data_IF_626373980457
#
_entry.id   IF_626373980457
#
_cell.length_a   1.000
_cell.length_b   1.000
_cell.length_c   1.000
_cell.angle_alpha   90.00
_cell.angle_beta   90.00
_cell.angle_gamma   90.00
#
_symmetry.space_group_name_H-M   'P 1'
#
loop_
_entity.id
_entity.type
_entity.pdbx_description
1 polymer ?
#
# COMPACT_ATOMS: atom_id res chain seq x y z
N UNK A 1 46.11 -74.92 2.98
CA UNK A 1 46.92 -74.22 4.03
C UNK A 1 46.79 -72.72 3.56
N UNK A 2 46.73 -71.96 4.85
CA UNK A 2 46.66 -72.36 6.13
C UNK A 2 47.16 -71.19 7.32
N UNK A 3 46.42 -70.89 8.06
CA UNK A 3 47.05 -70.00 8.84
C UNK A 3 46.99 -68.40 9.06
N UNK A 4 46.43 -67.83 10.31
CA UNK A 4 46.26 -68.62 11.53
C UNK A 4 45.70 -67.23 12.40
N UNK A 5 44.84 -67.62 13.01
CA UNK A 5 44.09 -66.72 14.39
C UNK A 5 44.94 -67.45 15.80
N UNK A 6 44.64 -66.19 16.82
CA UNK A 6 45.00 -66.24 17.83
C UNK A 6 45.24 -65.09 18.63
N UNK A 7 45.68 -64.66 20.07
CA UNK A 7 44.69 -64.98 20.73
C UNK A 7 44.23 -63.85 22.02
N UNK A 8 42.83 -64.27 22.44
CA UNK A 8 42.65 -63.07 23.63
C UNK A 8 42.74 -63.80 24.61
N UNK A 9 43.53 -63.72 25.50
CA UNK A 9 43.91 -63.94 26.95
C UNK A 9 42.60 -63.19 27.86
N UNK A 10 42.03 -64.24 29.15
CA UNK A 10 41.62 -63.86 29.99
C UNK A 10 42.67 -64.10 31.46
N UNK A 11 42.38 -63.14 32.19
CA UNK A 11 42.82 -63.66 33.76
C UNK A 11 41.79 -63.16 34.78
N UNK A 12 41.87 -63.67 36.18
CA UNK A 12 40.45 -63.94 36.72
C UNK A 12 40.30 -63.16 37.79
N UNK A 13 39.20 -63.30 38.39
CA UNK A 13 38.70 -62.69 39.86
C UNK A 13 39.74 -62.38 41.33
N UNK A 14 39.37 -61.50 42.45
CA UNK A 14 39.45 -61.40 43.53
C UNK A 14 38.46 -60.04 44.24
N UNK A 15 37.76 -60.80 44.72
CA UNK A 15 37.03 -59.70 45.65
C UNK A 15 37.54 -59.20 46.89
N UNK A 16 36.88 -58.25 46.92
CA UNK A 16 36.44 -57.71 48.47
C UNK A 16 35.91 -56.35 48.80
N UNK A 17 34.97 -56.78 49.53
CA UNK A 17 33.82 -55.67 49.82
C UNK A 17 33.46 -53.82 50.41
N UNK A 18 32.14 -53.93 50.68
CA UNK A 18 32.18 -53.04 51.82
C UNK A 18 31.39 -51.51 51.05
N UNK A 19 29.99 -51.53 51.09
CA UNK A 19 29.49 -50.14 51.34
C UNK A 19 30.00 -48.85 51.89
N UNK A 20 29.13 -47.90 51.06
CA UNK A 20 29.48 -46.65 51.71
C UNK A 20 28.41 -45.89 50.32
N UNK A 21 27.40 -45.32 50.14
CA UNK A 21 27.21 -44.15 50.32
C UNK A 21 26.63 -43.81 48.80
N UNK A 22 25.58 -43.60 47.97
CA UNK A 22 24.78 -42.55 47.42
C UNK A 22 25.10 -41.15 47.20
N UNK A 23 25.03 -40.63 46.46
CA UNK A 23 24.33 -39.47 46.11
C UNK A 23 22.76 -39.57 45.56
N UNK A 24 22.19 -39.46 45.22
CA UNK A 24 21.09 -39.66 44.84
C UNK A 24 20.21 -38.18 44.88
N UNK A 25 21.73 -37.33 44.76
CA UNK A 25 21.24 -35.71 44.64
C UNK A 25 21.64 -34.99 43.62
N UNK A 26 21.76 -35.55 42.19
CA UNK A 26 21.95 -35.08 41.18
C UNK A 26 21.10 -34.76 40.10
N UNK A 27 19.67 -35.84 40.38
CA UNK A 27 19.11 -36.22 39.44
C UNK A 27 17.97 -35.43 39.24
N UNK A 28 17.90 -34.34 40.51
CA UNK A 28 16.36 -33.06 40.08
C UNK A 28 16.81 -32.33 39.29
N UNK A 29 17.22 -32.91 37.54
CA UNK A 29 17.10 -31.62 36.80
C UNK A 29 16.17 -31.12 36.76
N UNK A 30 15.62 -29.67 36.01
CA UNK A 30 14.12 -29.08 36.31
C UNK A 30 13.23 -29.74 35.35
N UNK A 31 12.14 -30.48 35.91
CA UNK A 31 11.60 -31.14 35.95
C UNK A 31 10.35 -30.63 35.23
N UNK A 32 10.25 -29.45 36.00
CA UNK A 32 8.54 -28.40 35.55
C UNK A 32 9.76 -27.25 34.34
N UNK A 33 10.68 -27.34 34.40
CA UNK A 33 10.78 -26.62 33.28
C UNK A 33 10.56 -26.90 31.32
N UNK A 34 10.12 -28.24 30.95
CA UNK A 34 10.06 -28.08 29.80
C UNK A 34 8.50 -27.41 30.01
N UNK A 35 7.99 -27.93 31.08
CA UNK A 35 6.44 -27.65 31.20
C UNK A 35 6.11 -26.30 31.06
N UNK A 36 6.99 -25.41 31.69
CA UNK A 36 7.04 -24.27 32.23
C UNK A 36 7.46 -22.99 30.70
N UNK A 37 8.14 -23.86 29.48
CA UNK A 37 8.83 -23.13 28.48
C UNK A 37 7.60 -23.99 27.12
N UNK A 38 7.21 -24.84 27.49
CA UNK A 38 6.01 -25.12 26.64
C UNK A 38 4.71 -23.84 26.71
N UNK A 39 4.34 -23.81 27.80
CA UNK A 39 3.01 -22.76 28.47
C UNK A 39 3.87 -21.61 28.03
N UNK A 40 4.69 -20.98 28.38
CA UNK A 40 5.45 -19.74 27.76
C UNK A 40 4.83 -19.85 25.85
N UNK A 41 5.42 -20.76 25.49
CA UNK A 41 5.88 -20.73 24.08
C UNK A 41 4.06 -20.51 23.63
N UNK A 42 3.05 -21.87 24.17
CA UNK A 42 1.37 -21.64 23.69
C UNK A 42 0.95 -20.16 24.27
N UNK A 43 1.35 -19.75 25.53
CA UNK A 43 0.85 -18.21 25.91
C UNK A 43 1.10 -16.98 24.64
N UNK A 44 2.71 -17.27 24.37
CA UNK A 44 2.81 -15.91 23.48
C UNK A 44 2.17 -16.65 21.76
N UNK A 45 2.17 -17.72 21.51
CA UNK A 45 1.71 -17.99 20.45
C UNK A 45 0.30 -17.60 20.32
N UNK A 46 -0.72 -17.28 21.58
CA UNK A 46 -1.74 -17.29 21.40
C UNK A 46 -2.02 -15.49 21.89
N UNK A 47 -1.29 -15.29 22.36
CA UNK A 47 -1.12 -13.22 22.00
C UNK A 47 -1.50 -12.92 20.95
N UNK A 48 -0.37 -13.69 20.47
CA UNK A 48 0.01 -13.02 18.92
C UNK A 48 -1.48 -13.59 18.23
N UNK A 49 -1.61 -14.85 18.05
CA UNK A 49 -3.22 -15.13 17.23
C UNK A 49 -4.07 -13.91 17.44
N UNK A 50 -4.11 -14.09 18.92
CA UNK A 50 -5.71 -12.89 19.30
C UNK A 50 -5.15 -11.23 18.87
N UNK A 51 -4.16 -11.08 18.21
CA UNK A 51 -4.05 -9.62 18.01
C UNK A 51 -3.78 -9.91 16.66
N UNK A 52 -3.48 -10.81 15.90
CA UNK A 52 -3.93 -11.01 14.37
C UNK A 52 -5.38 -10.89 13.78
N UNK A 53 -5.77 -11.28 14.73
CA UNK A 53 -7.80 -11.67 14.39
C UNK A 53 -8.32 -10.63 15.09
N UNK A 54 -7.60 -9.63 15.76
CA UNK A 54 -8.70 -8.67 16.43
C UNK A 54 -9.38 -7.85 15.33
N UNK A 55 -9.32 -7.63 14.15
CA UNK A 55 -9.15 -6.58 13.36
C UNK A 55 -10.53 -7.70 11.92
N UNK A 56 -9.82 -8.62 11.79
CA UNK A 56 -10.74 -9.59 10.88
C UNK A 56 -11.64 -10.16 11.36
N UNK A 57 -11.19 -10.98 12.76
CA UNK A 57 -12.37 -11.89 13.00
C UNK A 57 -12.42 -11.84 14.64
N UNK A 58 -13.37 -10.72 15.15
CA UNK A 58 -13.10 -10.36 17.02
C UNK A 58 -13.67 -11.55 17.42
N UNK A 59 -14.45 -12.76 17.03
CA UNK A 59 -15.15 -13.76 17.95
C UNK A 59 -13.77 -14.93 18.05
N UNK A 60 -12.76 -14.84 17.08
CA UNK A 60 -11.99 -15.87 17.27
C UNK A 60 -10.38 -15.35 18.03
N UNK A 61 -10.50 -13.79 17.80
CA UNK A 61 -9.52 -13.33 18.61
C UNK A 61 -9.58 -13.53 19.98
N UNK A 62 -11.32 -13.45 20.73
CA UNK A 62 -12.01 -13.85 22.41
C UNK A 62 -11.29 -15.40 22.14
N UNK A 63 -11.77 -16.19 21.48
CA UNK A 63 -11.24 -17.40 22.06
C UNK A 63 -9.86 -17.66 22.33
N UNK A 64 -8.75 -17.12 21.55
CA UNK A 64 -7.33 -16.99 21.31
C UNK A 64 -7.21 -16.38 22.59
N UNK A 65 -7.80 -15.35 23.02
CA UNK A 65 -7.64 -14.29 24.63
C UNK A 65 -7.77 -15.40 25.46
N UNK A 66 -9.06 -16.02 25.33
CA UNK A 66 -9.58 -16.78 26.15
C UNK A 66 -8.24 -18.79 26.63
N UNK A 67 -7.83 -18.93 25.69
CA UNK A 67 -6.67 -20.06 25.57
C UNK A 67 -5.50 -19.10 26.24
N UNK A 68 -5.06 -17.92 25.96
CA UNK A 68 -4.24 -17.42 26.56
C UNK A 68 -4.50 -16.88 28.25
N UNK A 69 -5.39 -17.16 28.63
CA UNK A 69 -5.75 -16.50 30.17
C UNK A 69 -5.73 -18.49 30.65
N UNK A 70 -6.12 -19.02 30.09
CA UNK A 70 -6.01 -20.67 30.85
C UNK A 70 -4.55 -21.24 31.14
N UNK A 71 -3.67 -20.78 29.79
CA UNK A 71 -2.50 -21.21 29.81
C UNK A 71 -1.53 -19.98 31.06
N UNK A 72 -1.84 -19.28 30.90
CA UNK A 72 -1.63 -18.08 32.31
C UNK A 72 -1.85 -18.70 33.60
N UNK A 73 -3.01 -18.93 33.68
CA UNK A 73 -3.59 -19.77 35.09
C UNK A 73 -2.80 -21.30 35.05
N UNK A 74 -2.56 -22.10 34.42
CA UNK A 74 -1.74 -23.32 34.18
C UNK A 74 -0.26 -22.48 34.65
N UNK A 75 0.44 -21.74 34.25
CA UNK A 75 1.61 -21.01 34.81
C UNK A 75 1.58 -20.65 36.24
N UNK A 76 0.64 -20.17 36.81
CA UNK A 76 0.46 -20.10 38.05
C UNK A 76 0.64 -20.86 39.37
N UNK A 77 0.11 -22.04 38.14
CA UNK A 77 -0.58 -23.20 39.39
C UNK A 77 0.58 -23.93 38.89
N UNK A 78 1.42 -24.17 37.92
CA UNK A 78 2.88 -24.94 38.11
C UNK A 78 3.94 -24.36 38.68
N UNK A 79 3.88 -22.75 38.82
CA UNK A 79 4.90 -21.58 39.69
C UNK A 79 4.12 -22.13 41.45
N UNK A 80 3.35 -22.48 41.64
CA UNK A 80 2.77 -23.03 43.03
C UNK A 80 3.34 -24.30 43.16
N UNK A 81 3.23 -25.40 42.60
CA UNK A 81 3.78 -26.92 42.63
C UNK A 81 4.84 -27.13 42.43
N UNK A 82 5.44 -26.07 42.03
CA UNK A 82 7.58 -26.44 41.65
C UNK A 82 7.64 -25.96 43.05
N UNK A 83 7.06 -25.41 43.61
CA UNK A 83 7.43 -25.46 45.06
C UNK A 83 7.41 -26.45 46.06
N UNK A 84 6.25 -27.51 45.88
CA UNK A 84 6.36 -28.71 46.60
C UNK A 84 7.69 -29.76 45.90
N UNK A 85 8.39 -29.77 46.86
CA UNK A 85 9.67 -30.90 46.89
C UNK A 85 8.48 -32.80 46.10
N UNK A 86 7.70 -32.78 46.47
CA UNK A 86 6.71 -34.24 45.92
C UNK A 86 6.26 -34.10 44.71
N UNK A 87 5.92 -32.68 44.31
CA UNK A 87 5.20 -32.74 42.98
C UNK A 87 5.95 -33.47 41.97
N UNK A 88 5.29 -33.97 40.67
CA UNK A 88 5.29 -34.14 39.44
C UNK A 88 4.59 -33.29 38.04
N UNK A 89 5.20 -33.00 37.55
CA UNK A 89 4.53 -32.54 36.39
C UNK A 89 3.82 -32.99 35.59
N UNK A 90 2.63 -32.32 35.29
CA UNK A 90 1.34 -33.08 34.36
C UNK A 90 2.06 -33.70 32.88
N UNK A 91 1.65 -34.31 32.58
CA UNK A 91 1.76 -35.00 31.16
C UNK A 91 1.23 -33.75 30.24
N UNK A 92 2.12 -33.34 29.03
CA UNK A 92 1.79 -32.09 27.81
C UNK A 92 2.64 -32.74 26.55
N UNK A 93 1.51 -32.48 25.75
CA UNK A 93 1.57 -32.24 24.31
C UNK A 93 1.35 -31.05 23.56
N UNK A 94 1.57 -31.19 22.25
CA UNK A 94 1.19 -30.26 21.63
C UNK A 94 0.20 -31.28 20.28
N UNK A 95 -1.33 -30.46 20.24
CA UNK A 95 -2.00 -31.31 19.56
C UNK A 95 -2.33 -29.90 18.98
N UNK A 96 -1.65 -30.62 16.95
CA UNK A 96 -2.19 -30.15 15.96
C UNK A 96 -3.66 -30.56 15.61
N UNK A 97 -5.03 -29.45 15.87
CA UNK A 97 -6.08 -29.38 14.81
C UNK A 97 -5.91 -28.97 13.62
N UNK A 98 -6.64 -29.30 12.44
CA UNK A 98 -6.80 -28.77 11.27
C UNK A 98 -8.34 -28.08 11.73
N UNK A 99 -8.53 -26.64 11.51
CA UNK A 99 -10.17 -26.38 11.55
C UNK A 99 -10.20 -25.44 10.04
N UNK A 100 -11.76 -25.57 9.55
CA UNK A 100 -11.91 -25.03 8.64
C UNK A 100 -12.98 -23.91 8.53
N UNK A 101 -12.24 -22.89 8.18
CA UNK A 101 -12.52 -20.92 8.10
C UNK A 101 -13.30 -20.55 6.94
N UNK A 102 -13.98 -19.75 6.78
CA UNK A 102 -14.47 -19.45 5.55
C UNK A 102 -13.94 -17.93 5.84
N UNK A 103 -13.75 -17.87 4.21
CA UNK A 103 -12.85 -16.15 3.88
C UNK A 103 -14.32 -15.63 3.57
N UNK A 104 -14.31 -14.32 3.93
CA UNK A 104 -15.08 -13.31 3.47
C UNK A 104 -14.85 -11.81 3.66
N UNK A 105 -14.54 -10.86 2.78
CA UNK A 105 -14.46 -9.33 3.01
C UNK A 105 -15.20 -8.88 3.15
N UNK A 106 -16.37 -8.81 4.15
CA UNK A 106 -17.24 -7.71 5.14
C UNK A 106 -17.12 -6.64 4.78
N UNK A 107 -16.23 -6.20 4.52
CA UNK A 107 -15.86 -4.52 4.03
C UNK A 107 -16.54 -4.43 2.45
N UNK A 108 -16.70 -4.93 2.12
CA UNK A 108 -17.06 -5.34 0.42
C UNK A 108 -18.64 -5.51 0.73
N UNK A 109 -19.71 -4.85 -0.36
CA UNK A 109 -21.07 -5.40 -0.33
C UNK A 109 -21.14 -6.72 -1.11
N UNK A 110 -22.19 -7.45 -0.85
CA UNK A 110 -22.30 -8.61 -1.60
C UNK A 110 -22.28 -8.74 -2.93
N UNK A 111 -22.45 -7.51 -3.51
CA UNK A 111 -22.68 -7.58 -5.35
C UNK A 111 -21.46 -6.58 -5.41
N UNK A 112 -20.25 -6.00 -4.66
CA UNK A 112 -19.57 -5.28 -5.06
C UNK A 112 -18.61 -5.93 -5.11
N UNK A 113 -17.98 -6.11 -6.42
CA UNK A 113 -16.12 -5.87 -6.97
C UNK A 113 -15.60 -5.21 -6.83
N UNK A 114 -14.17 -5.11 -6.02
CA UNK A 114 -12.94 -4.04 -5.89
C UNK A 114 -12.10 -4.12 -6.77
N UNK A 115 -11.86 -3.20 -7.99
CA UNK A 115 -10.81 -3.16 -8.58
C UNK A 115 -9.73 -2.20 -7.66
N UNK A 116 -8.55 -2.57 -7.85
CA UNK A 116 -7.26 -1.97 -7.01
C UNK A 116 -5.99 -2.10 -7.72
N UNK A 117 -6.06 -0.73 -8.09
CA UNK A 117 -4.19 -0.03 -8.90
C UNK A 117 -3.23 0.00 -8.39
N UNK A 118 -2.53 -0.43 -7.81
CA UNK A 118 -1.78 0.16 -6.70
C UNK A 118 0.27 0.74 -7.68
N UNK A 119 0.69 0.33 -8.49
CA UNK A 119 1.55 1.23 -9.81
C UNK A 119 1.86 0.05 -10.64
N UNK A 120 3.01 0.73 -11.32
CA UNK A 120 3.57 -0.06 -12.56
C UNK A 120 5.23 0.10 -12.00
N UNK A 121 5.76 -1.36 -12.22
CA UNK A 121 7.69 -1.42 -11.68
C UNK A 121 7.70 -1.93 -13.09
N UNK A 122 9.24 -1.70 -13.07
CA UNK A 122 10.19 -1.97 -13.99
C UNK A 122 10.11 -0.94 -15.61
N UNK A 123 9.57 -0.50 -15.56
CA UNK A 123 9.87 0.71 -16.64
C UNK A 123 11.01 1.94 -16.99
N UNK A 124 11.96 0.95 -16.84
CA UNK A 124 13.33 1.83 -16.64
C UNK A 124 13.50 2.39 -18.15
N UNK A 125 12.54 1.86 -19.04
CA UNK A 125 12.78 2.92 -20.80
C UNK A 125 11.73 4.15 -20.84
N UNK A 126 11.18 3.76 -20.60
CA UNK A 126 9.66 5.32 -20.19
C UNK A 126 10.30 5.74 -18.76
N UNK A 127 11.44 6.27 -18.36
CA UNK A 127 11.35 7.05 -17.31
C UNK A 127 11.16 8.50 -17.96
N UNK A 128 10.93 9.31 -16.80
CA UNK A 128 10.60 10.90 -16.89
C UNK A 128 9.38 10.79 -17.81
N UNK A 129 8.29 9.91 -18.70
CA UNK A 129 7.41 10.36 -19.05
C UNK A 129 6.05 10.10 -18.15
N UNK A 130 4.86 10.88 -18.17
CA UNK A 130 3.77 10.62 -17.38
C UNK A 130 2.94 9.43 -18.26
N UNK A 131 2.41 8.84 -17.16
CA UNK A 131 1.33 7.61 -17.62
C UNK A 131 0.02 7.44 -17.07
N UNK A 132 -0.87 7.03 -17.51
CA UNK A 132 -2.49 6.88 -17.07
C UNK A 132 -2.68 5.03 -18.00
N UNK A 133 -3.25 4.57 -16.67
CA UNK A 133 -3.83 3.37 -16.93
C UNK A 133 -5.20 3.40 -17.23
N UNK A 134 -5.74 3.32 -18.44
CA UNK A 134 -7.18 2.91 -18.82
C UNK A 134 -7.81 1.21 -18.58
N UNK A 135 -8.00 0.64 -17.78
CA UNK A 135 -9.22 -0.59 -17.73
C UNK A 135 -10.37 -0.73 -18.22
N UNK A 136 -10.40 -2.07 -18.83
CA UNK A 136 -11.84 -2.44 -19.24
C UNK A 136 -11.78 -3.64 -18.50
N UNK A 137 -13.16 -3.87 -17.94
CA UNK A 137 -13.67 -5.34 -17.52
C UNK A 137 -14.17 -6.28 -18.42
N UNK A 138 -14.38 -5.94 -19.40
CA UNK A 138 -14.66 -6.34 -20.28
C UNK A 138 -16.84 -7.26 -20.12
N UNK A 139 -17.30 -6.62 -19.05
CA UNK A 139 -18.32 -7.01 -19.33
C UNK A 139 -19.12 -5.76 -18.29
N UNK A 140 -20.34 -5.22 -18.22
CA UNK A 140 -21.54 -6.45 -19.05
C UNK A 140 -21.45 -6.07 -20.46
N UNK A 141 -21.69 -6.95 -21.34
CA UNK A 141 -21.09 -6.76 -23.12
C UNK A 141 -21.70 -5.64 -24.00
N UNK A 142 -22.80 -5.40 -23.45
CA UNK A 142 -23.52 -3.90 -23.96
C UNK A 142 -22.84 -2.67 -23.85
N UNK A 143 -22.45 -2.34 -22.24
CA UNK A 143 -21.58 -1.55 -21.58
C UNK A 143 -20.37 -2.16 -20.58
N UNK A 144 -19.56 -2.49 -21.24
CA UNK A 144 -18.44 -2.45 -20.38
C UNK A 144 -17.82 -1.76 -19.51
N UNK A 145 -17.63 -1.88 -18.36
CA UNK A 145 -17.11 -0.76 -17.30
C UNK A 145 -15.59 -0.97 -17.29
N UNK A 146 -15.50 0.55 -18.01
CA UNK A 146 -14.17 1.10 -18.08
C UNK A 146 -14.07 2.44 -17.66
N UNK A 147 -12.71 2.56 -17.20
CA UNK A 147 -12.39 3.57 -16.82
C UNK A 147 -10.71 4.26 -16.67
N UNK A 148 -10.25 5.14 -16.29
CA UNK A 148 -9.15 5.26 -16.04
C UNK A 148 -8.17 6.46 -14.86
N UNK A 149 -6.58 6.10 -14.69
CA UNK A 149 -5.84 6.85 -13.62
C UNK A 149 -5.91 8.06 -13.62
N UNK A 150 -5.15 9.05 -12.82
CA UNK A 150 -5.06 10.06 -12.89
C UNK A 150 -3.38 9.90 -13.82
N UNK A 151 -2.89 10.58 -14.63
CA UNK A 151 -1.56 10.67 -15.28
C UNK A 151 -0.27 10.95 -13.75
N UNK A 152 0.30 9.95 -13.97
CA UNK A 152 1.54 9.83 -12.58
C UNK A 152 2.77 9.51 -13.36
N UNK A 153 4.00 10.37 -13.43
CA UNK A 153 5.41 10.52 -13.55
C UNK A 153 6.19 9.33 -13.37
N UNK A 154 7.02 8.50 -14.27
CA UNK A 154 7.91 7.66 -13.79
C UNK A 154 8.75 8.12 -13.22
N UNK A 155 9.03 7.40 -12.09
CA UNK A 155 10.48 7.69 -11.43
C UNK A 155 11.51 7.43 -12.40
N UNK A 156 13.08 8.00 -11.23
CA UNK A 156 13.85 7.27 -12.23
C UNK A 156 14.62 6.00 -11.99
N UNK A 157 13.52 5.33 -10.91
CA UNK A 157 13.81 3.52 -11.11
C UNK A 157 13.02 3.05 -12.24
N UNK A 158 12.45 3.38 -12.70
CA UNK A 158 11.12 3.17 -13.30
C UNK A 158 9.63 2.40 -12.86
N UNK A 159 9.59 3.44 -11.53
CA UNK A 159 8.03 2.94 -10.96
C UNK A 159 7.40 4.02 -10.88
N UNK A 160 6.34 4.17 -11.08
CA UNK A 160 4.82 4.97 -11.14
C UNK A 160 4.08 4.41 -10.39
N UNK A 161 3.75 4.97 -8.89
CA UNK A 161 2.79 5.01 -8.25
C UNK A 161 1.07 5.04 -8.16
N UNK A 162 0.60 4.66 -9.72
CA UNK A 162 -0.46 4.74 -10.29
C UNK A 162 -1.37 4.04 -9.23
N UNK A 163 -2.65 5.05 -8.51
CA UNK A 163 -2.76 4.11 -7.15
C UNK A 163 -4.86 4.77 -7.39
N UNK A 164 -5.31 3.58 -8.19
CA UNK A 164 -6.91 3.73 -8.03
C UNK A 164 -7.50 2.57 -7.65
N UNK A 165 -9.27 2.97 -6.72
CA UNK A 165 -9.78 2.07 -5.91
C UNK A 165 -11.05 2.16 -6.46
N UNK A 166 -11.60 1.41 -7.31
CA UNK A 166 -13.19 1.59 -7.70
C UNK A 166 -13.57 0.68 -7.45
N UNK A 167 -15.37 0.70 -6.75
CA UNK A 167 -16.17 0.11 -6.34
C UNK A 167 -17.14 -0.88 -8.04
N UNK A 168 -17.20 -1.97 -8.40
CA UNK A 168 -18.32 -2.23 -9.49
C UNK A 168 -19.02 -3.55 -9.35
N UNK A 169 -20.49 -2.52 -9.61
CA UNK A 169 -21.10 -3.96 -9.24
C UNK A 169 -21.83 -5.04 -10.04
N UNK A 170 -21.83 -5.96 -9.74
CA UNK A 170 -21.51 -7.23 -10.43
C UNK A 170 -22.48 -7.82 -9.93
N UNK A 171 -23.86 -8.53 -11.30
CA UNK A 171 -24.86 -9.09 -11.21
C UNK A 171 -24.43 -10.63 -10.76
N UNK A 172 -24.37 -11.35 -10.00
CA UNK A 172 -23.99 -12.21 -9.39
C UNK A 172 -25.12 -13.47 -9.78
N UNK A 173 -26.05 -13.20 -9.96
CA UNK A 173 -27.28 -14.14 -11.22
C UNK A 173 -27.21 -14.46 -11.79
N UNK A 174 -26.87 -13.69 -13.22
CA UNK A 174 -26.58 -13.52 -14.37
C UNK A 174 -25.76 -14.64 -14.67
N UNK A 175 -26.47 -15.71 -15.71
CA UNK A 175 -25.77 -16.74 -15.92
C UNK A 175 -24.12 -16.31 -16.82
N UNK A 176 -24.46 -15.34 -17.56
CA UNK A 176 -23.35 -14.45 -17.87
C UNK A 176 -22.35 -13.80 -17.13
N UNK A 177 -22.75 -13.62 -16.02
CA UNK A 177 -21.83 -13.11 -14.96
C UNK A 177 -20.83 -14.33 -14.28
N UNK A 178 -21.68 -15.02 -14.10
CA UNK A 178 -20.89 -16.39 -13.74
C UNK A 178 -20.11 -17.18 -14.83
N UNK A 179 -20.51 -17.09 -16.11
CA UNK A 179 -19.74 -17.38 -17.04
C UNK A 179 -18.38 -16.97 -17.39
N UNK A 180 -18.51 -15.45 -17.20
CA UNK A 180 -17.29 -14.75 -17.41
C UNK A 180 -16.03 -15.26 -15.87
N UNK A 181 -16.47 -15.18 -15.22
CA UNK A 181 -15.80 -14.82 -13.92
C UNK A 181 -15.23 -16.87 -13.79
N UNK A 182 -16.19 -17.69 -14.19
CA UNK A 182 -15.83 -19.35 -14.45
C UNK A 182 -14.95 -19.76 -15.58
N UNK A 183 -14.69 -18.71 -16.69
CA UNK A 183 -13.63 -19.37 -17.87
C UNK A 183 -12.58 -18.69 -17.75
N UNK A 184 -11.33 -18.84 -18.09
CA UNK A 184 -10.22 -18.94 -17.85
C UNK A 184 -9.71 -17.70 -19.38
N UNK A 185 -10.03 -17.87 -20.35
CA UNK A 185 -10.07 -16.85 -21.54
C UNK A 185 -10.94 -15.57 -21.16
N UNK A 186 -11.50 -15.08 -19.74
CA UNK A 186 -12.21 -13.93 -19.67
C UNK A 186 -11.30 -13.34 -18.85
N UNK A 187 -10.60 -12.32 -18.97
CA UNK A 187 -9.95 -11.32 -18.71
C UNK A 187 -9.99 -9.79 -18.47
N UNK A 188 -9.82 -8.95 -17.37
CA UNK A 188 -9.37 -7.58 -17.33
C UNK A 188 -8.45 -7.22 -18.67
N UNK A 189 -8.42 -6.04 -19.28
CA UNK A 189 -7.78 -5.30 -19.90
C UNK A 189 -7.15 -4.45 -19.59
N UNK A 190 -5.65 -3.66 -19.72
CA UNK A 190 -5.42 -2.47 -18.87
C UNK A 190 -4.75 -2.21 -19.75
N UNK A 191 -4.84 -0.80 -20.66
CA UNK A 191 -3.71 -0.31 -21.37
C UNK A 191 -2.70 0.83 -20.92
N UNK A 192 -1.64 0.87 -20.69
CA UNK A 192 -0.49 1.92 -19.82
C UNK A 192 -0.38 2.77 -21.19
N UNK A 193 -1.02 4.15 -21.35
CA UNK A 193 -1.12 5.05 -22.21
C UNK A 193 0.33 6.13 -21.78
N UNK A 194 1.45 6.46 -22.43
CA UNK A 194 1.71 7.67 -22.00
C UNK A 194 1.27 8.99 -22.51
N UNK A 195 1.24 9.93 -21.74
CA UNK A 195 0.32 11.23 -22.23
C UNK A 195 1.64 11.82 -23.21
N UNK A 196 1.14 12.13 -24.38
CA UNK A 196 1.76 13.02 -24.65
C UNK A 196 2.04 14.53 -24.80
N UNK A 197 2.72 15.50 -24.58
CA UNK A 197 2.36 17.12 -24.41
C UNK A 197 1.87 17.65 -25.73
N UNK A 198 1.68 19.35 -25.84
CA UNK A 198 1.12 19.51 -26.22
C UNK A 198 0.98 19.30 -27.97
N UNK A 199 1.79 18.71 -28.76
CA UNK A 199 2.01 18.58 -29.86
C UNK A 199 1.78 17.01 -30.48
N UNK A 200 2.29 16.44 -29.31
CA UNK A 200 2.20 14.47 -29.20
C UNK A 200 0.99 14.04 -28.72
N UNK A 201 0.34 12.93 -29.88
CA UNK A 201 -0.99 12.17 -29.23
C UNK A 201 -0.21 11.16 -28.26
N UNK A 202 -1.34 11.29 -27.63
CA UNK A 202 -1.28 9.97 -26.60
C UNK A 202 -0.75 8.63 -27.29
N UNK A 203 0.63 7.80 -26.54
CA UNK A 203 1.26 6.84 -27.28
C UNK A 203 0.73 5.41 -26.14
N UNK A 204 0.34 4.28 -26.61
CA UNK A 204 -0.21 2.99 -25.83
C UNK A 204 1.48 2.52 -25.75
N UNK A 205 1.33 2.29 -24.60
CA UNK A 205 3.14 1.76 -24.30
C UNK A 205 2.91 0.21 -24.05
N UNK A 206 1.96 -0.12 -23.22
CA UNK A 206 1.84 -1.51 -22.91
C UNK A 206 0.32 -2.07 -22.52
N UNK A 207 0.30 -3.00 -23.06
CA UNK A 207 -0.82 -3.93 -22.52
C UNK A 207 -0.85 -4.84 -21.49
N UNK A 208 -1.73 -4.65 -20.39
CA UNK A 208 -1.77 -5.82 -19.60
C UNK A 208 -2.54 -6.85 -19.06
N UNK A 209 -2.73 -7.92 -18.81
CA UNK A 209 -4.28 -8.20 -18.92
C UNK A 209 -4.50 -9.58 -17.36
N UNK A 210 -5.37 -9.12 -16.84
CA UNK A 210 -5.77 -10.24 -15.84
C UNK A 210 -6.96 -11.31 -15.67
N UNK A 211 -6.80 -12.32 -15.14
CA UNK A 211 -7.48 -13.50 -15.36
C UNK A 211 -9.03 -12.99 -14.26
N UNK A 212 -10.39 -13.22 -14.68
CA UNK A 212 -11.08 -13.38 -13.79
C UNK A 212 -11.41 -14.61 -13.16
N UNK A 213 -10.61 -15.85 -13.51
CA UNK A 213 -11.04 -17.32 -12.88
C UNK A 213 -10.76 -17.20 -11.67
N UNK A 214 -9.84 -16.87 -11.04
CA UNK A 214 -9.33 -16.97 -9.23
C UNK A 214 -10.95 -16.73 -8.59
N UNK A 215 -11.68 -15.37 -8.90
CA UNK A 215 -12.21 -15.12 -8.26
C UNK A 215 -13.90 -15.99 -8.49
N UNK A 216 -14.00 -16.67 -9.00
CA UNK A 216 -14.74 -18.06 -9.00
C UNK A 216 -15.12 -18.43 -7.80
N UNK A 217 -13.82 -18.94 -7.46
CA UNK A 217 -13.46 -19.89 -6.25
C UNK A 217 -12.98 -18.90 -4.71
N UNK A 218 -12.53 -17.89 -4.90
CA UNK A 218 -11.70 -16.73 -4.26
C UNK A 218 -12.37 -15.33 -4.11
N UNK A 219 -12.27 -15.38 -2.48
CA UNK A 219 -12.36 -13.83 -2.48
C UNK A 219 -11.79 -12.56 -2.91
N UNK A 220 -10.04 -13.07 -3.49
CA UNK A 220 -8.94 -12.25 -3.81
C UNK A 220 -8.37 -12.75 -4.46
N UNK A 221 -7.60 -12.07 -5.72
CA UNK A 221 -6.84 -12.13 -6.49
C UNK A 221 -6.16 -10.36 -6.68
N UNK A 222 -4.71 -11.10 -6.21
CA UNK A 222 -3.50 -9.82 -6.36
C UNK A 222 -2.39 -10.51 -7.17
N UNK A 223 -1.77 -9.78 -8.18
CA UNK A 223 -0.82 -10.06 -9.31
C UNK A 223 -0.01 -8.55 -9.53
N UNK A 224 1.31 -9.15 -10.05
CA UNK A 224 1.99 -8.17 -10.57
C UNK A 224 1.73 -8.58 -11.84
N UNK A 225 1.25 -8.18 -13.05
CA UNK A 225 0.68 -8.78 -14.24
C UNK A 225 1.74 -7.89 -15.18
N UNK A 226 2.31 -8.91 -16.23
CA UNK A 226 3.12 -8.59 -17.10
C UNK A 226 2.91 -7.76 -18.08
N UNK A 227 3.71 -6.63 -18.65
CA UNK A 227 2.67 -5.29 -19.39
C UNK A 227 3.54 -6.65 -20.85
N UNK A 228 2.47 -5.79 -21.61
CA UNK A 228 3.07 -6.80 -23.08
C UNK A 228 3.10 -5.16 -24.09
N UNK A 229 3.40 -5.84 -25.05
CA UNK A 229 4.16 -4.73 -26.60
C UNK A 229 2.45 -4.78 -26.86
N UNK A 230 1.86 -3.36 -27.29
CA UNK A 230 0.86 -2.97 -27.80
C UNK A 230 0.18 -4.02 -29.18
N UNK A 231 1.41 -4.13 -30.08
CA UNK A 231 1.09 -4.06 -31.39
C UNK A 231 1.60 -5.90 -31.53
N UNK A 232 2.24 -6.41 -30.54
CA UNK A 232 2.89 -7.39 -30.55
C UNK A 232 2.92 -8.48 -28.96
N UNK A 233 2.42 -9.55 -29.01
CA UNK A 233 2.24 -10.81 -28.49
C UNK A 233 3.99 -11.19 -27.59
N UNK A 234 4.45 -10.23 -27.20
CA UNK A 234 6.29 -10.40 -26.98
C UNK A 234 5.52 -9.47 -25.69
N UNK A 235 6.40 -9.66 -24.74
CA UNK A 235 6.42 -9.39 -23.01
C UNK A 235 7.33 -8.13 -23.17
N UNK A 236 7.14 -6.86 -22.80
CA UNK A 236 7.72 -6.00 -22.83
C UNK A 236 8.12 -6.48 -20.99
N UNK A 237 9.63 -5.49 -20.67
CA UNK A 237 9.93 -5.38 -19.51
C UNK A 237 8.96 -4.33 -18.31
N UNK A 238 8.14 -4.71 -17.56
CA UNK A 238 7.55 -4.35 -16.81
C UNK A 238 5.96 -4.38 -16.05
N UNK A 239 5.84 -4.49 -15.05
CA UNK A 239 4.64 -4.92 -14.48
C UNK A 239 4.23 -3.70 -13.86
N UNK A 240 2.70 -4.62 -14.26
CA UNK A 240 1.07 -3.60 -13.33
C UNK A 240 1.23 -4.43 -12.36
N UNK A 241 0.98 -3.64 -11.32
CA UNK A 241 0.49 -4.18 -9.78
C UNK A 241 -1.43 -4.33 -9.51
N UNK A 242 -1.74 -5.28 -9.94
CA UNK A 242 -3.65 -5.15 -9.55
C UNK A 242 -3.69 -6.33 -8.63
N UNK A 243 -4.95 -5.65 -7.63
CA UNK A 243 -5.61 -6.26 -6.84
C UNK A 243 -7.43 -6.40 -7.47
N UNK A 244 -7.71 -7.89 -7.64
CA UNK A 244 -9.57 -7.41 -7.75
C UNK A 244 -10.14 -8.16 -6.32
N UNK A 245 -10.66 -7.57 -5.12
CA UNK A 245 -11.59 -8.62 -4.33
C UNK A 245 -13.45 -8.32 -5.11
N UNK A 246 -14.08 -9.50 -3.60
CA UNK A 246 -14.93 -9.67 -4.07
C UNK A 246 -15.43 -10.18 -2.43
N UNK A 247 -16.87 -9.89 -2.05
CA UNK A 247 -17.39 -10.01 -0.67
C UNK A 247 -17.05 -11.57 -0.34
N UNK A 248 -17.73 -12.50 -1.60
CA UNK A 248 -17.33 -14.04 -1.74
C UNK A 248 -17.10 -13.90 -3.06
N UNK A 249 -16.93 -15.23 -2.84
CA UNK A 249 -16.03 -16.23 -4.26
C UNK A 249 -17.44 -16.08 -5.19
N UNK A 250 -17.25 -15.87 -6.56
CA UNK A 250 -18.60 -15.39 -8.02
C UNK A 250 -19.43 -16.81 -7.97
N UNK A 251 -19.04 -17.83 -7.55
CA UNK A 251 -19.83 -19.87 -7.69
C UNK A 251 -20.90 -19.53 -6.75
N UNK A 252 -20.79 -18.48 -5.49
CA UNK A 252 -21.83 -18.49 -4.73
C UNK A 252 -21.39 -20.04 -3.45
N UNK A 253 -20.02 -20.51 -3.71
CA UNK A 253 -19.41 -21.39 -2.42
C UNK A 253 -18.66 -20.79 -1.81
N UNK A 254 -18.79 -20.53 -0.48
CA UNK A 254 -17.65 -20.30 0.43
C UNK A 254 -16.24 -20.72 0.21
N UNK A 255 -15.78 -19.82 0.38
CA UNK A 255 -13.99 -20.35 0.02
C UNK A 255 -14.01 -20.65 1.45
N UNK A 256 -12.98 -21.53 1.79
CA UNK A 256 -12.81 -22.42 2.77
C UNK A 256 -11.28 -22.98 3.01
N UNK A 257 -10.70 -22.17 3.95
CA UNK A 257 -9.41 -22.24 3.44
C UNK A 257 -9.01 -23.36 5.15
N UNK A 258 -7.92 -24.51 5.08
CA UNK A 258 -7.73 -25.60 6.73
C UNK A 258 -6.87 -24.30 7.15
N UNK A 259 -6.83 -23.91 8.43
CA UNK A 259 -6.38 -23.64 9.50
C UNK A 259 -5.56 -24.56 9.97
N UNK A 260 -4.19 -24.77 10.48
CA UNK A 260 -3.84 -25.97 10.93
C UNK A 260 -3.69 -24.63 13.00
N UNK A 261 -3.77 -25.25 13.77
CA UNK A 261 -3.83 -24.96 14.85
C UNK A 261 -3.24 -25.72 15.97
N UNK A 262 -2.17 -25.47 15.83
CA UNK A 262 -1.63 -26.13 17.50
C UNK A 262 -1.67 -25.72 18.44
N UNK A 263 -2.14 -26.23 19.73
CA UNK A 263 -2.64 -25.83 20.89
C UNK A 263 -2.01 -26.93 22.16
N UNK A 264 -1.39 -26.60 22.93
CA UNK A 264 -1.12 -27.00 24.31
C UNK A 264 -2.04 -28.01 25.30
N UNK A 265 -2.20 -29.05 25.29
CA UNK A 265 -3.09 -29.74 25.57
C UNK A 265 -1.72 -29.84 27.42
N UNK A 266 -2.26 -29.56 28.56
CA UNK A 266 -1.83 -30.60 29.58
C UNK A 266 -2.52 -31.07 30.41
N UNK A 267 -2.62 -32.42 30.44
CA UNK A 267 -3.27 -33.65 31.46
C UNK A 267 -3.24 -32.83 32.83
N UNK A 268 -4.62 -33.85 33.54
CA UNK A 268 -4.44 -33.08 35.04
C UNK A 268 -3.99 -33.53 35.74
N UNK A 269 -3.16 -32.72 36.86
CA UNK A 269 -2.55 -32.75 37.33
C UNK A 269 -2.74 -33.61 38.71
N UNK A 270 -1.69 -35.23 39.00
CA UNK A 270 -1.67 -36.20 39.65
C UNK A 270 -1.75 -35.58 41.62
N UNK A 271 -2.99 -35.64 41.63
CA UNK A 271 -3.41 -35.65 43.23
C UNK A 271 -2.78 -37.14 44.03
N UNK A 272 -1.88 -37.01 44.49
CA UNK A 272 -1.22 -37.96 45.02
C UNK A 272 -2.36 -38.75 46.63
N UNK A 273 -3.54 -38.76 46.24
CA UNK A 273 -4.01 -39.60 47.56
C UNK A 273 -4.93 -40.62 46.79
N UNK A 274 -4.27 -41.79 47.38
CA UNK A 274 -5.43 -43.16 47.65
C UNK A 274 -6.70 -43.20 48.41
N UNK A 275 -7.62 -43.40 47.41
CA UNK A 275 -9.10 -44.02 48.08
C UNK A 275 -10.07 -44.29 46.76
N UNK A 276 -10.10 -45.49 46.49
CA UNK A 276 -11.63 -46.30 45.99
C UNK A 276 -12.41 -45.71 46.90
N UNK A 277 -13.87 -45.28 45.80
CA UNK A 277 -14.96 -46.10 45.61
C UNK A 277 -16.03 -45.11 45.14
N UNK A 278 -16.96 -45.95 44.66
CA UNK A 278 -18.16 -46.20 43.57
C UNK A 278 -18.75 -44.95 43.19
N UNK A 279 -19.29 -45.59 41.88
CA UNK A 279 -20.13 -44.54 40.93
C UNK A 279 -21.07 -44.21 41.41
N UNK A 280 -21.77 -43.07 40.76
CA UNK A 280 -23.50 -42.83 40.39
C UNK A 280 -23.38 -41.99 39.76
N UNK A 281 -24.24 -42.19 38.28
CA UNK A 281 -24.98 -40.98 37.57
C UNK A 281 -26.39 -40.99 38.00
N UNK A 282 -27.39 -40.23 37.99
CA UNK A 282 -27.31 -39.10 37.19
C UNK A 282 -28.79 -38.45 37.95
N UNK A 283 -29.42 -37.18 38.33
CA UNK A 283 -30.79 -36.61 38.58
C UNK A 283 -30.68 -35.15 38.32
N UNK A 284 -31.66 -34.79 37.39
CA UNK A 284 -31.93 -33.29 37.54
C UNK A 284 -33.64 -33.49 38.59
N UNK A 285 -33.90 -31.94 38.54
CA UNK A 285 -34.90 -31.21 38.06
C UNK A 285 -34.66 -29.80 38.10
N UNK A 286 -34.97 -28.65 37.14
CA UNK A 286 -36.67 -28.22 37.31
C UNK A 286 -36.63 -27.02 38.12
N UNK A 287 -36.89 -26.29 38.40
CA UNK A 287 -37.35 -25.12 37.58
C UNK A 287 -37.51 -23.79 38.48
N UNK A 288 -38.30 -22.94 38.00
CA UNK A 288 -38.93 -21.44 38.80
C UNK A 288 -38.16 -20.34 38.39
N UNK A 289 -38.06 -19.49 37.75
CA UNK A 289 -39.31 -18.08 37.98
C UNK A 289 -39.04 -17.01 38.33
N UNK A 290 -38.95 -15.74 37.38
CA UNK A 290 -39.46 -14.46 38.09
C UNK A 290 -38.03 -13.50 38.24
N UNK A 291 -37.89 -12.21 37.96
CA UNK A 291 -39.11 -11.22 37.39
C UNK A 291 -38.73 -10.08 36.87
N UNK A 292 -38.68 -9.25 35.68
CA UNK A 292 -39.28 -7.80 35.64
C UNK A 292 -38.31 -7.16 36.28
N UNK A 293 -37.76 -6.03 35.51
CA UNK A 293 -38.24 -4.33 35.53
C UNK A 293 -36.94 -3.79 34.60
N UNK A 294 -36.97 -3.25 32.90
CA UNK A 294 -37.31 -1.89 32.63
C UNK A 294 -36.59 -1.15 33.14
N UNK A 295 -35.91 -0.12 32.52
CA UNK A 295 -35.83 0.59 32.32
C UNK A 295 -34.96 1.76 30.93
N UNK A 296 -35.70 2.73 29.98
CA UNK A 296 -35.11 2.97 29.37
C UNK A 296 -34.44 4.16 29.62
N UNK A 297 -33.88 5.60 28.24
CA UNK A 297 -32.84 6.61 28.57
C UNK A 297 -33.19 7.81 28.27
N UNK A 298 -32.38 8.59 28.57
CA UNK A 298 -32.18 9.97 28.18
C UNK A 298 -30.83 10.68 27.61
N UNK A 299 -31.51 10.45 25.85
CA UNK A 299 -31.77 11.56 25.25
C UNK A 299 -31.20 12.83 25.30
N UNK A 300 -31.10 13.64 24.21
CA UNK A 300 -30.57 14.92 23.71
C UNK A 300 -29.19 15.29 24.06
N UNK A 301 -28.32 15.87 23.21
CA UNK A 301 -28.94 17.38 22.60
C UNK A 301 -27.75 17.50 21.45
N UNK A 302 -27.79 17.94 19.91
CA UNK A 302 -27.77 18.26 18.99
C UNK A 302 -27.81 19.82 19.34
N UNK A 303 -28.58 20.64 18.83
CA UNK A 303 -26.76 21.41 18.08
C UNK A 303 -26.13 22.89 18.07
N UNK A 304 -25.06 23.51 17.54
CA UNK A 304 -25.07 24.94 17.68
C UNK A 304 -24.37 25.19 16.23
N UNK A 305 -24.72 25.50 15.14
CA UNK A 305 -24.13 26.27 14.59
C UNK A 305 -23.27 27.21 14.58
N UNK A 306 -22.46 28.25 14.04
CA UNK A 306 -21.93 29.28 14.19
C UNK A 306 -21.75 30.13 12.91
N UNK A 307 -22.00 31.17 12.07
CA UNK A 307 -21.73 31.96 11.06
C UNK A 307 -20.65 32.70 10.99
N UNK A 308 -19.98 32.26 9.88
CA UNK A 308 -19.45 34.07 9.01
C UNK A 308 -18.93 35.07 9.71
N UNK A 309 -17.94 35.49 9.87
CA UNK A 309 -17.45 37.24 9.86
C UNK A 309 -15.92 36.59 9.21
N UNK A 310 -15.75 37.76 7.71
CA UNK A 310 -15.16 39.18 7.78
C UNK A 310 -14.38 39.53 8.23
N UNK A 311 -13.30 40.12 7.24
CA UNK A 311 -12.07 40.45 7.24
C UNK A 311 -11.73 41.05 8.90
N UNK A 312 -10.61 41.35 8.77
CA UNK A 312 -9.65 42.70 8.83
C UNK A 312 -8.83 42.79 7.42
N UNK A 313 -8.47 43.78 7.30
CA UNK A 313 -7.06 43.99 6.39
C UNK A 313 -6.30 44.55 7.24
N UNK A 314 -4.76 44.13 6.94
CA UNK A 314 -3.79 44.87 7.52
C UNK A 314 -3.18 44.98 6.85
N UNK A 315 -2.60 46.13 6.38
CA UNK A 315 -1.70 47.26 5.79
C UNK A 315 -0.66 47.13 6.46
N UNK A 316 0.69 47.43 5.98
CA UNK A 316 1.79 47.15 6.62
C UNK A 316 3.12 46.63 5.65
N UNK A 317 3.92 47.04 4.43
CA UNK A 317 4.26 48.27 4.43
C UNK A 317 6.01 48.63 5.09
N UNK A 318 6.54 49.13 3.93
CA UNK A 318 8.35 49.04 4.00
C UNK A 318 8.83 48.24 2.94
N UNK A 319 9.64 48.72 1.98
CA UNK A 319 10.58 48.49 1.31
C UNK A 319 10.71 48.24 -0.28
N UNK A 320 10.56 49.79 -0.33
CA UNK A 320 10.76 50.62 -1.50
C UNK A 320 12.27 50.58 -1.80
N UNK A 321 12.78 50.22 -2.54
CA UNK A 321 13.77 50.84 -3.67
C UNK A 321 13.44 51.17 -4.80
N UNK A 322 13.37 52.60 -4.93
CA UNK A 322 13.53 53.47 -6.24
C UNK A 322 14.59 53.23 -6.56
N UNK A 323 14.78 53.65 -8.11
CA UNK A 323 15.45 54.12 -8.86
C UNK A 323 17.00 53.23 -9.11
N UNK A 324 16.36 51.91 -10.32
CA UNK A 324 17.17 51.49 -10.88
C UNK A 324 16.98 53.02 -12.66
N UNK A 325 17.67 53.23 -13.30
CA UNK A 325 17.92 54.44 -14.35
C UNK A 325 17.61 53.21 -15.51
N UNK A 326 16.72 53.27 -16.68
CA UNK A 326 16.21 52.41 -17.49
C UNK A 326 17.87 52.40 -18.80
N UNK A 327 18.62 51.77 -18.16
CA UNK A 327 19.83 51.72 -19.38
C UNK A 327 19.34 50.88 -20.36
N UNK A 328 19.64 51.32 -21.14
CA UNK A 328 19.23 51.88 -22.87
C UNK A 328 19.02 49.74 -23.48
N UNK A 329 19.72 49.36 -22.80
CA UNK A 329 20.28 48.19 -23.28
C UNK A 329 19.16 46.69 -22.79
N UNK A 330 18.24 47.55 -21.83
CA UNK A 330 17.46 46.74 -21.38
C UNK A 330 15.69 46.98 -21.59
N UNK A 331 15.75 48.04 -22.25
CA UNK A 331 14.36 48.85 -23.14
C UNK A 331 13.61 47.50 -23.29
N UNK A 332 13.62 46.51 -23.76
CA UNK A 332 12.82 45.28 -24.15
C UNK A 332 12.23 45.06 -22.99
N UNK A 333 12.61 44.64 -22.03
CA UNK A 333 12.22 44.25 -20.53
C UNK A 333 11.10 44.90 -19.89
N UNK A 334 9.96 44.53 -19.56
CA UNK A 334 9.11 44.86 -18.57
C UNK A 334 9.57 45.67 -17.30
N UNK A 335 8.83 46.82 -16.79
CA UNK A 335 8.95 47.15 -15.30
C UNK A 335 8.49 45.91 -14.01
N UNK A 336 7.60 45.30 -14.53
CA UNK A 336 7.13 44.19 -13.93
C UNK A 336 8.40 42.43 -14.19
N UNK A 337 8.54 42.34 -15.51
CA UNK A 337 9.44 41.37 -15.18
C UNK A 337 10.92 42.00 -14.67
N UNK A 338 11.47 43.07 -14.51
CA UNK A 338 12.51 43.59 -13.60
C UNK A 338 12.46 43.08 -12.13
N UNK A 339 11.18 43.34 -12.06
CA UNK A 339 10.51 43.36 -10.75
C UNK A 339 10.41 41.91 -9.82
N UNK A 340 9.29 41.14 -10.71
CA UNK A 340 9.19 39.65 -9.95
C UNK A 340 9.70 38.96 -11.48
N UNK A 341 11.10 38.44 -11.97
CA UNK A 341 11.55 37.96 -12.65
C UNK A 341 10.62 36.11 -12.84
N UNK A 342 10.29 35.99 -11.38
CA UNK A 342 9.70 34.49 -11.36
C UNK A 342 7.89 33.93 -11.55
N UNK A 343 7.56 34.81 -11.44
CA UNK A 343 6.53 35.39 -11.72
C UNK A 343 5.53 34.05 -12.93
N UNK A 344 4.39 33.27 -12.51
CA UNK A 344 4.15 31.73 -13.47
C UNK A 344 3.64 32.67 -14.62
N UNK A 345 3.41 34.30 -14.96
CA UNK A 345 2.57 35.02 -16.20
C UNK A 345 3.97 35.33 -16.75
N UNK A 346 4.92 34.80 -16.71
CA UNK A 346 6.43 35.05 -17.55
C UNK A 346 6.37 33.39 -18.21
N UNK A 347 6.01 31.94 -17.68
CA UNK A 347 6.50 30.96 -18.25
C UNK A 347 5.39 30.90 -19.36
N UNK A 348 5.78 30.58 -20.28
CA UNK A 348 5.36 30.30 -21.46
C UNK A 348 4.97 29.08 -22.39
N UNK A 349 6.21 27.95 -22.01
CA UNK A 349 6.35 26.71 -22.00
C UNK A 349 6.11 25.62 -21.31
N UNK A 350 5.27 24.68 -21.71
CA UNK A 350 5.14 23.56 -21.14
C UNK A 350 6.14 22.68 -20.39
N UNK A 351 7.20 22.76 -20.93
CA UNK A 351 8.31 21.80 -19.91
C UNK A 351 8.39 22.77 -18.52
N UNK A 352 8.88 24.24 -18.60
CA UNK A 352 9.02 24.92 -17.86
C UNK A 352 7.63 24.85 -16.90
N UNK A 353 6.56 25.14 -16.86
CA UNK A 353 5.24 24.66 -16.00
C UNK A 353 5.34 23.57 -15.57
N UNK A 354 5.37 22.63 -16.09
CA UNK A 354 5.64 21.15 -15.56
C UNK A 354 6.34 20.85 -14.91
N UNK A 355 7.85 21.86 -14.74
CA UNK A 355 8.79 21.68 -13.65
C UNK A 355 8.85 22.15 -12.71
N UNK A 356 7.81 23.80 -12.44
CA UNK A 356 7.56 24.42 -11.83
C UNK A 356 6.49 23.67 -11.04
N UNK A 357 5.38 23.46 -11.45
CA UNK A 357 4.38 22.50 -10.76
C UNK A 357 4.55 21.68 -10.10
N UNK A 358 5.77 20.64 -10.64
CA UNK A 358 6.45 19.57 -9.66
C UNK A 358 7.36 19.91 -8.67
N UNK A 359 7.93 21.20 -8.52
CA UNK A 359 8.68 21.73 -7.68
C UNK A 359 7.71 22.49 -6.75
N UNK A 360 6.34 23.39 -6.33
CA UNK A 360 5.67 23.61 -6.16
C UNK A 360 5.00 22.16 -5.46
N UNK A 361 4.47 20.87 -5.71
CA UNK A 361 3.88 19.81 -5.52
C UNK A 361 4.59 19.37 -4.32
N UNK A 362 5.90 19.45 -4.88
CA UNK A 362 7.48 19.01 -3.95
C UNK A 362 7.31 19.47 -2.23
N UNK A 363 7.44 21.16 -2.44
CA UNK A 363 7.35 22.24 -1.71
C UNK A 363 6.06 21.92 -0.71
N UNK A 364 5.26 21.72 -1.09
CA UNK A 364 3.85 21.54 -0.64
C UNK A 364 3.80 20.63 0.15
N UNK A 365 3.99 19.10 -0.72
CA UNK A 365 4.51 17.97 0.30
C UNK A 365 5.07 17.79 1.59
N UNK A 366 6.64 18.73 1.17
CA UNK A 366 7.53 18.76 2.35
C UNK A 366 6.80 20.00 3.44
N UNK A 367 5.85 20.59 3.43
CA UNK A 367 5.06 21.71 4.21
C UNK A 367 4.13 20.76 4.55
N UNK A 368 3.41 20.10 4.37
CA UNK A 368 2.03 19.44 5.03
C UNK A 368 1.07 20.36 5.36
N UNK A 369 0.64 20.66 6.20
CA UNK A 369 -0.80 21.13 6.70
C UNK A 369 -0.63 22.91 7.24
N UNK A 370 1.27 22.85 6.84
CA UNK A 370 1.61 24.31 7.21
C UNK A 370 2.62 25.00 5.65
N UNK A 371 1.61 24.19 4.76
CA UNK A 371 2.00 24.89 3.31
C UNK A 371 1.44 26.22 3.74
N UNK A 372 2.00 27.40 3.02
CA UNK A 372 1.80 29.13 2.73
C UNK A 372 0.86 28.76 1.66
N UNK A 373 0.20 29.84 2.08
CA UNK A 373 -1.50 30.37 1.08
C UNK A 373 -0.93 30.73 -0.33
N UNK A 374 0.27 31.54 0.03
CA UNK A 374 0.95 31.96 -1.42
C UNK A 374 1.22 30.91 -2.27
N UNK A 375 2.00 29.73 -2.01
CA UNK A 375 1.88 28.40 -2.38
C UNK A 375 0.63 27.52 -3.23
N UNK A 376 0.10 27.57 -2.32
CA UNK A 376 -1.00 26.80 -2.82
C UNK A 376 -1.69 28.03 -4.02
N UNK A 377 -1.92 29.32 -4.01
CA UNK A 377 -1.94 30.10 -5.07
C UNK A 377 -1.66 30.31 -6.25
N UNK A 378 -0.45 30.01 -6.09
CA UNK A 378 0.97 29.75 -6.95
C UNK A 378 0.95 28.33 -7.85
N UNK A 379 0.80 27.24 -6.66
CA UNK A 379 0.58 26.30 -7.77
C UNK A 379 -0.91 25.83 -8.71
N UNK A 380 -1.86 26.65 -8.07
CA UNK A 380 -3.03 26.71 -8.87
C UNK A 380 -2.87 27.56 -9.98
N UNK A 381 -2.34 28.59 -9.96
CA UNK A 381 -1.80 29.51 -10.67
C UNK A 381 -1.07 28.84 -11.92
N UNK A 382 0.26 28.29 -11.55
CA UNK A 382 0.88 27.20 -12.81
C UNK A 382 -0.18 26.60 -13.24
N UNK A 383 -1.03 25.52 -12.76
CA UNK A 383 -1.88 25.09 -13.37
C UNK A 383 -2.65 25.37 -14.30
N UNK A 384 -3.70 26.27 -13.85
CA UNK A 384 -4.20 27.14 -15.00
C UNK A 384 -3.88 27.76 -16.21
N UNK A 385 -2.36 27.77 -15.86
CA UNK A 385 -1.70 28.14 -17.18
C UNK A 385 -1.50 26.98 -17.84
N UNK A 386 -1.18 25.96 -17.71
CA UNK A 386 -0.56 24.91 -18.15
C UNK A 386 -2.00 24.41 -19.14
N UNK A 387 -3.34 24.42 -18.27
CA UNK A 387 -4.19 24.50 -18.77
C UNK A 387 -4.94 24.85 -20.25
N UNK A 388 -4.90 26.35 -19.82
CA UNK A 388 -4.84 27.13 -20.77
C UNK A 388 -4.22 27.29 -21.80
N UNK A 389 -2.96 26.78 -21.59
CA UNK A 389 -2.21 26.01 -23.14
C UNK A 389 -2.10 24.97 -23.88
N UNK A 390 -2.68 23.76 -22.67
CA UNK A 390 -3.45 22.86 -23.38
C UNK A 390 -4.89 23.07 -24.21
N UNK A 391 -5.48 23.62 -23.70
CA UNK A 391 -6.89 24.31 -24.59
C UNK A 391 -6.33 25.14 -25.54
N UNK A 392 -5.60 25.85 -25.70
CA UNK A 392 -4.88 26.66 -26.95
C UNK A 392 -4.65 25.57 -28.00
N UNK A 393 -3.91 24.62 -27.46
CA UNK A 393 -3.00 23.75 -28.37
C UNK A 393 -4.22 22.72 -28.90
N UNK A 394 -4.75 22.53 -28.15
CA UNK A 394 -5.76 21.61 -28.50
C UNK A 394 -6.95 21.90 -29.38
N UNK A 395 -7.19 23.34 -29.42
CA UNK A 395 -8.30 23.45 -30.48
C UNK A 395 -7.66 24.64 -31.49
N UNK A 396 -6.31 24.23 -31.55
CA UNK A 396 -5.73 24.92 -32.66
C UNK A 396 -5.89 26.12 -32.52
N UNK A 397 -6.05 26.99 -31.77
CA UNK A 397 -5.61 28.83 -31.77
C UNK A 397 -4.32 28.79 -31.28
N UNK A 398 -3.41 27.78 -31.06
CA UNK A 398 -1.93 27.68 -31.16
C UNK A 398 -1.25 26.80 -31.85
N UNK A 399 -0.59 26.95 -32.85
CA UNK A 399 -0.15 26.11 -34.05
C UNK A 399 1.27 25.69 -33.20
N UNK A 400 1.86 24.73 -33.56
CA UNK A 400 3.21 24.33 -32.93
C UNK A 400 4.42 25.13 -33.41
N UNK A 401 4.31 26.05 -34.84
CA UNK A 401 4.65 27.30 -35.22
C UNK A 401 4.92 27.89 -34.04
N UNK A 402 3.35 28.84 -33.97
CA UNK A 402 3.67 29.99 -33.25
C UNK A 402 3.73 29.79 -31.71
N UNK A 403 3.26 28.67 -31.07
CA UNK A 403 4.13 28.21 -29.99
C UNK A 403 5.72 27.87 -30.12
N UNK A 404 6.66 27.87 -30.91
CA UNK A 404 7.88 28.11 -31.46
C UNK A 404 8.30 29.35 -30.93
N UNK A 405 7.68 29.83 -32.07
CA UNK A 405 7.87 31.17 -31.87
C UNK A 405 8.00 32.29 -30.68
N UNK A 406 6.98 31.96 -29.73
CA UNK A 406 6.78 32.39 -28.42
C UNK A 406 7.76 32.04 -27.20
N UNK A 407 7.91 30.53 -27.82
CA UNK A 407 9.38 30.08 -26.65
C UNK A 407 10.24 30.71 -27.04
N UNK A 408 10.87 30.58 -28.23
CA UNK A 408 11.55 31.49 -28.62
C UNK A 408 12.04 33.13 -28.65
N UNK A 409 11.08 33.92 -28.59
CA UNK A 409 10.82 35.07 -28.01
C UNK A 409 11.13 34.91 -26.26
N UNK A 410 10.33 34.57 -25.73
CA UNK A 410 10.87 34.35 -24.31
C UNK A 410 11.90 33.80 -24.03
N UNK A 411 12.76 32.98 -24.57
CA UNK A 411 14.50 32.52 -24.16
C UNK A 411 14.75 34.02 -24.50
N UNK A 412 14.58 34.29 -25.60
CA UNK A 412 15.66 35.96 -25.96
C UNK A 412 15.47 36.77 -24.66
N UNK A 413 14.18 37.31 -24.32
CA UNK A 413 13.86 37.87 -23.18
C UNK A 413 14.32 37.55 -21.78
N UNK A 414 14.85 36.20 -21.74
CA UNK A 414 14.95 36.00 -20.41
C UNK A 414 16.62 35.71 -20.27
N UNK A 415 17.38 35.61 -21.52
CA UNK A 415 18.97 35.76 -21.95
C UNK A 415 19.23 37.59 -21.08
N UNK A 416 18.54 38.41 -22.01
CA UNK A 416 18.70 39.87 -21.40
C UNK A 416 18.03 39.95 -19.90
N UNK A 417 17.27 39.74 -19.49
CA UNK A 417 16.71 39.81 -17.85
C UNK A 417 18.18 38.70 -16.97
N UNK A 418 18.90 37.70 -17.44
CA UNK A 418 19.55 37.02 -16.52
C UNK A 418 20.86 38.17 -16.47
N UNK A 419 21.14 38.76 -17.65
CA UNK A 419 21.85 40.14 -17.41
C UNK A 419 21.79 41.07 -16.81
N UNK A 420 20.51 41.58 -17.03
CA UNK A 420 20.54 42.20 -15.98
C UNK A 420 19.95 41.80 -14.58
N UNK A 421 19.61 40.80 -14.02
CA UNK A 421 19.76 40.55 -12.32
C UNK A 421 20.95 39.85 -12.18
N UNK A 422 22.18 39.84 -12.79
CA UNK A 422 23.21 39.64 -12.60
C UNK A 422 24.31 41.21 -12.24
N UNK A 423 23.57 42.05 -13.18
CA UNK A 423 24.33 43.51 -12.78
C UNK A 423 23.54 43.66 -11.49
N UNK A 424 22.50 43.64 -11.29
CA UNK A 424 21.79 44.14 -9.52
C UNK A 424 22.02 43.18 -9.20
N UNK A 425 23.16 42.28 -8.76
CA UNK A 425 23.93 40.98 -7.68
C UNK A 425 22.37 40.33 -7.06
N UNK A 426 21.56 40.08 -7.66
CA UNK A 426 20.30 38.94 -8.00
C UNK A 426 20.26 38.21 -8.45
N UNK A 427 21.74 37.47 -7.68
CA UNK A 427 21.92 35.93 -8.49
C UNK A 427 21.40 34.77 -8.24
N UNK A 428 20.39 34.56 -7.23
CA UNK A 428 19.57 33.25 -7.04
C UNK A 428 18.59 33.30 -7.91
N UNK A 429 17.74 34.63 -8.24
CA UNK A 429 16.80 34.90 -9.67
C UNK A 429 17.50 34.85 -10.69
N UNK A 430 18.61 35.33 -10.97
CA UNK A 430 19.64 35.11 -12.09
C UNK A 430 19.58 33.34 -12.37
N UNK A 431 19.84 32.23 -11.42
CA UNK A 431 20.00 31.21 -11.55
C UNK A 431 18.68 30.26 -11.88
N UNK A 432 17.99 31.04 -11.68
CA UNK A 432 16.45 30.19 -11.90
C UNK A 432 16.07 30.81 -12.98
N UNK A 433 15.85 31.93 -13.37
CA UNK A 433 15.99 32.31 -14.83
C UNK A 433 17.03 31.37 -16.06
N UNK A 434 18.21 31.30 -15.80
CA UNK A 434 19.11 30.72 -16.39
C UNK A 434 18.45 28.86 -16.26
N UNK A 435 17.94 28.12 -15.30
CA UNK A 435 17.24 27.05 -15.51
C UNK A 435 16.15 27.06 -16.42
N UNK A 436 14.94 28.24 -16.47
CA UNK A 436 14.15 28.19 -17.51
C UNK A 436 14.75 28.21 -18.82
N UNK A 437 15.64 28.73 -18.83
CA UNK A 437 15.80 29.23 -20.33
C UNK A 437 16.62 28.08 -21.04
N UNK A 438 17.51 27.26 -19.78
CA UNK A 438 17.88 25.60 -20.65
C UNK A 438 16.75 24.53 -20.96
N UNK A 439 15.54 24.88 -19.72
CA UNK A 439 14.18 23.40 -20.03
C UNK A 439 13.54 24.39 -21.39
N UNK A 440 13.72 25.38 -21.75
CA UNK A 440 12.44 26.11 -22.85
C UNK A 440 13.69 25.37 -24.40
N UNK A 441 15.39 25.81 -23.85
CA UNK A 441 15.93 25.88 -25.58
C UNK A 441 15.64 24.07 -25.82
N UNK A 442 15.80 23.24 -24.61
CA UNK A 442 15.48 21.75 -24.66
C UNK A 442 14.13 21.57 -25.61
N UNK A 443 13.12 21.55 -25.00
CA UNK A 443 11.69 21.93 -25.21
C UNK A 443 12.12 22.56 -27.12
N UNK A 444 12.19 23.60 -27.36
CA UNK A 444 12.50 23.84 -28.48
C UNK A 444 12.60 23.23 -29.75
N UNK A 445 14.21 22.50 -29.07
CA UNK A 445 14.67 21.11 -29.85
C UNK A 445 14.20 20.27 -30.03
N UNK A 446 13.11 19.55 -28.80
CA UNK A 446 12.12 18.39 -29.23
C UNK A 446 11.04 18.48 -29.69
N UNK A 447 10.32 19.85 -29.93
CA UNK A 447 9.16 20.71 -30.77
C UNK A 447 9.91 20.19 -32.53
N UNK A 448 11.17 21.04 -32.52
CA UNK A 448 11.55 21.42 -34.11
C UNK A 448 11.82 20.00 -34.56
N UNK A 449 12.20 19.39 -33.46
CA UNK A 449 12.45 17.88 -34.60
C UNK A 449 11.15 16.72 -34.59
N UNK A 450 10.59 16.67 -33.88
CA UNK A 450 8.78 16.41 -33.93
C UNK A 450 8.59 17.02 -35.40
N UNK A 451 8.53 18.60 -35.53
CA UNK A 451 7.56 18.57 -36.81
C UNK A 451 8.76 18.47 -38.15
N UNK A 452 9.90 17.85 -38.05
CA UNK A 452 10.94 17.05 -39.12
C UNK A 452 10.19 15.93 -39.38
N UNK A 453 10.19 15.34 -38.11
CA UNK A 453 9.79 13.51 -38.32
C UNK A 453 8.35 13.75 -39.25
N UNK A 454 7.11 14.75 -38.27
CA UNK A 454 5.73 14.80 -39.21
C UNK A 454 6.26 15.18 -40.68
N UNK A 455 6.67 16.11 -41.44
CA UNK A 455 6.64 16.44 -42.71
C UNK A 455 7.55 15.29 -43.26
N UNK A 456 8.33 14.30 -42.84
CA UNK A 456 9.19 13.32 -43.34
C UNK A 456 7.83 11.86 -44.00
N UNK A 457 7.34 11.90 -43.23
CA UNK A 457 5.76 10.63 -43.25
C UNK A 457 5.05 11.03 -43.94
#
# INVERSE_FOLDING_TARGET
GGGGGGPVTVPPHKKQNAFSDQPAAAAAADRWGPLTEALKTAMAASATAAKENKTSDPPTAVAWMRRFKAYKALLAEVTVRKSDPRGTPPAFRFQTETTERTVTNRELKSNDLELKITGAADMVDDQGRSILVTYDMGFPKDKPFTGSTSAVKIDAGGRAAVTLRVCIPVDRTKRSTQMRFSKENKKVSFQIIAKGGFFKSDEVLARAEMQLKPLFTSCESVQAVPMMEPHSKRQRRGELNVSLRVHQPISGKPEVILERITTLSVDEFSEDNNNSTVQTTPTSPVGVTGSDDAAAPPNATRPASNKVAALPMQSGGGGAVEGVEDDARYASLTAEEKKQPLSPQWMVSEAVLEAEIATAEKLQAAAGANASIDLIVQSQTLQTQMDLLQIQAGSGQLSPHAYLERVEERIGRDKLLMRYLKENNRSKECVAVFRRVKVMIAEVEAVRKMLSEQNEG
#
